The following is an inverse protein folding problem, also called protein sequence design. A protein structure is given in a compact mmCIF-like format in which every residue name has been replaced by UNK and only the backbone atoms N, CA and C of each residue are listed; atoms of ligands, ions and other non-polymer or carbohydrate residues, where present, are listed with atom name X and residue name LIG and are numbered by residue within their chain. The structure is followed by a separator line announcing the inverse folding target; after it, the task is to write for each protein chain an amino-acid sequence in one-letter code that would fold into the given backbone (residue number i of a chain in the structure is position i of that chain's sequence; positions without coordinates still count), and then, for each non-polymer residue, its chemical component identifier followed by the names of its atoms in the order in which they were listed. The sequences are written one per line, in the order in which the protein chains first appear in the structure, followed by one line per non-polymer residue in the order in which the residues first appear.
data_IF_357366243330
#
_entry.id   IF_357366243330
#
_cell.length_a   1.000
_cell.length_b   1.000
_cell.length_c   1.000
_cell.angle_alpha   90.00
_cell.angle_beta   90.00
_cell.angle_gamma   90.00
#
_symmetry.space_group_name_H-M   'P 1'
#
loop_
_entity.id
_entity.type
_entity.pdbx_description
1 polymer ?
#
# COMPACT_ATOMS: atom_id res chain seq x y z
N UNK A 1 -21.11 -21.16 14.01
CA UNK A 1 -20.84 -20.93 12.84
C UNK A 1 -21.16 -19.77 12.51
N UNK A 2 -21.53 -18.81 13.34
CA UNK A 2 -21.53 -17.55 13.09
C UNK A 2 -20.48 -16.40 13.49
N UNK A 3 -19.14 -17.96 13.98
CA UNK A 3 -17.57 -16.47 13.89
C UNK A 3 -16.61 -16.42 13.16
N UNK A 4 -17.47 -17.62 12.04
CA UNK A 4 -16.22 -17.70 10.86
C UNK A 4 -16.80 -16.41 9.40
N UNK A 5 -18.00 -16.33 9.43
CA UNK A 5 -18.51 -15.13 8.34
C UNK A 5 -18.13 -13.82 8.79
N UNK A 6 -17.76 -13.42 10.08
CA UNK A 6 -17.03 -12.33 10.38
C UNK A 6 -15.71 -11.65 10.47
N UNK A 7 -15.14 -12.68 10.59
CA UNK A 7 -13.59 -12.50 10.21
C UNK A 7 -13.24 -12.33 8.49
N UNK A 8 -13.96 -13.24 7.89
CA UNK A 8 -13.77 -13.21 6.25
C UNK A 8 -14.20 -12.01 5.86
N UNK A 9 -15.24 -11.11 6.29
CA UNK A 9 -16.12 -9.82 6.12
C UNK A 9 -15.04 -8.44 6.72
N UNK A 10 -14.19 -9.02 7.64
CA UNK A 10 -13.24 -8.22 8.37
C UNK A 10 -12.01 -8.19 7.65
N UNK A 11 -11.73 -8.61 6.58
CA UNK A 11 -10.49 -8.77 5.83
C UNK A 11 -11.01 -8.44 4.55
N UNK A 12 -12.26 -8.09 3.82
CA UNK A 12 -13.16 -7.90 3.08
C UNK A 12 -13.50 -6.11 2.98
N UNK A 13 -13.69 -6.07 4.10
CA UNK A 13 -14.11 -4.36 4.76
C UNK A 13 -13.33 -3.54 4.60
N UNK A 14 -12.10 -3.57 4.85
CA UNK A 14 -10.85 -2.47 4.94
C UNK A 14 -10.64 -1.76 3.09
N UNK A 15 -11.63 -0.70 3.39
CA UNK A 15 -11.43 0.55 2.45
C UNK A 15 -12.31 0.65 0.99
N UNK A 16 -13.91 0.70 1.42
CA UNK A 16 -15.15 1.19 0.33
C UNK A 16 -14.67 2.21 0.22
N UNK A 17 -14.99 3.15 -0.74
CA UNK A 17 -15.02 3.74 -0.95
C UNK A 17 -16.59 4.46 -1.66
N UNK A 18 -17.24 5.68 -1.12
CA UNK A 18 -18.60 5.91 -1.00
C UNK A 18 -19.18 7.19 -1.04
N UNK A 19 -20.14 7.29 -1.96
CA UNK A 19 -20.71 8.48 -1.42
C UNK A 19 -22.41 8.73 -1.63
N UNK A 20 -22.71 9.53 -1.26
CA UNK A 20 -24.44 9.69 -2.02
C UNK A 20 -24.59 9.24 -3.72
N UNK A 21 -25.86 9.01 -4.17
CA UNK A 21 -25.82 8.77 -5.22
C UNK A 21 -25.74 10.02 -5.97
N UNK A 22 -24.38 10.01 -7.32
CA UNK A 22 -24.33 11.38 -7.75
C UNK A 22 -25.18 11.14 -9.09
N UNK A 23 -25.58 12.14 -9.89
CA UNK A 23 -26.47 12.30 -10.79
C UNK A 23 -25.58 12.55 -12.01
N UNK A 24 -24.86 11.45 -12.29
CA UNK A 24 -23.73 11.64 -13.68
C UNK A 24 -24.51 11.41 -15.04
N UNK A 25 -24.24 12.30 -15.83
CA UNK A 25 -24.91 13.00 -17.06
C UNK A 25 -24.50 11.75 -18.02
N UNK A 26 -25.22 11.65 -18.70
CA UNK A 26 -24.99 10.56 -19.70
C UNK A 26 -24.01 10.15 -20.59
N UNK A 27 -23.59 11.79 -21.18
CA UNK A 27 -22.42 11.86 -21.91
C UNK A 27 -20.83 11.66 -21.23
N UNK A 28 -21.28 11.54 -19.85
CA UNK A 28 -19.91 11.14 -19.10
C UNK A 28 -19.88 9.57 -18.83
N UNK A 29 -21.04 8.73 -18.90
CA UNK A 29 -21.18 7.31 -19.13
C UNK A 29 -20.84 6.82 -20.28
N UNK A 30 -20.24 5.57 -19.93
CA UNK A 30 -19.16 4.77 -20.89
C UNK A 30 -19.63 3.53 -21.20
N UNK A 31 -19.56 2.72 -22.11
CA UNK A 31 -19.85 1.68 -22.38
C UNK A 31 -18.92 0.96 -23.18
N UNK A 32 -17.51 0.47 -22.83
CA UNK A 32 -16.68 0.29 -23.41
C UNK A 32 -17.08 -0.99 -24.43
N UNK A 33 -16.65 -0.72 -26.11
CA UNK A 33 -17.49 -1.61 -26.73
C UNK A 33 -16.99 -3.22 -26.38
N UNK A 34 -15.92 -3.72 -25.79
CA UNK A 34 -15.35 -4.88 -25.36
C UNK A 34 -15.84 -5.20 -24.12
N UNK A 35 -16.46 -4.97 -23.39
CA UNK A 35 -17.12 -5.29 -22.32
C UNK A 35 -18.21 -6.24 -22.34
N UNK A 36 -18.73 -6.19 -23.09
CA UNK A 36 -20.52 -6.50 -23.28
C UNK A 36 -20.39 -8.03 -23.69
N UNK A 37 -20.45 -9.47 -22.94
CA UNK A 37 -19.78 -10.67 -22.99
C UNK A 37 -20.15 -11.58 -22.16
N UNK A 38 -19.71 -12.67 -22.47
CA UNK A 38 -19.58 -13.69 -21.23
C UNK A 38 -18.01 -13.96 -20.68
N UNK A 39 -17.97 -14.25 -19.55
CA UNK A 39 -16.40 -14.31 -19.02
C UNK A 39 -16.70 -15.37 -17.74
N UNK A 40 -15.44 -16.14 -17.61
CA UNK A 40 -15.37 -16.72 -16.80
C UNK A 40 -14.51 -15.82 -15.37
N UNK A 41 -15.27 -16.14 -14.14
CA UNK A 41 -14.89 -15.31 -12.93
C UNK A 41 -13.50 -15.94 -12.31
N UNK A 42 -12.36 -15.65 -12.67
CA UNK A 42 -10.85 -15.80 -11.71
C UNK A 42 -11.28 -15.23 -10.15
N UNK A 43 -11.35 -15.63 -9.15
CA UNK A 43 -11.13 -15.07 -7.86
C UNK A 43 -9.94 -15.41 -7.37
N UNK A 44 -8.83 -14.43 -6.89
CA UNK A 44 -7.68 -14.94 -5.92
C UNK A 44 -7.79 -15.74 -4.51
N UNK A 45 -8.69 -15.67 -4.30
CA UNK A 45 -9.17 -16.20 -2.72
C UNK A 45 -10.04 -17.68 -2.27
N UNK A 46 -10.49 -17.90 -3.71
CA UNK A 46 -11.16 -19.20 -3.63
C UNK A 46 -10.77 -20.67 -3.63
N UNK A 47 -10.21 -20.99 -2.56
CA UNK A 47 -9.93 -23.06 -2.85
C UNK A 47 -10.73 -23.83 -3.65
N UNK A 48 -10.48 -24.49 -4.66
CA UNK A 48 -11.77 -25.73 -5.51
C UNK A 48 -13.09 -25.12 -5.49
N UNK A 49 -13.25 -24.13 -6.18
CA UNK A 49 -14.65 -24.09 -6.58
C UNK A 49 -15.03 -24.23 -7.94
N UNK A 50 -16.29 -24.64 -8.22
CA UNK A 50 -16.67 -24.63 -9.58
C UNK A 50 -16.29 -23.44 -10.31
N UNK A 51 -15.99 -23.55 -11.62
CA UNK A 51 -15.70 -22.35 -12.58
C UNK A 51 -16.87 -21.48 -12.65
N UNK A 52 -17.37 -20.31 -12.08
CA UNK A 52 -18.37 -19.46 -12.39
C UNK A 52 -18.68 -18.13 -13.42
N UNK A 53 -19.46 -17.93 -14.03
CA UNK A 53 -19.30 -17.43 -15.36
C UNK A 53 -20.17 -16.36 -15.13
N UNK A 54 -19.82 -14.96 -15.79
CA UNK A 54 -20.77 -13.50 -15.54
C UNK A 54 -21.07 -13.40 -16.87
N UNK A 55 -22.11 -12.56 -16.94
CA UNK A 55 -22.92 -12.02 -17.94
C UNK A 55 -22.74 -10.97 -18.18
N UNK A 56 -22.22 -9.69 -18.74
CA UNK A 56 -22.17 -8.29 -19.12
C UNK A 56 -22.60 -7.90 -20.09
N UNK A 57 -23.84 -7.04 -19.86
CA UNK A 57 -25.13 -6.89 -20.99
C UNK A 57 -25.00 -4.90 -20.83
N UNK A 58 -25.39 -4.01 -21.77
CA UNK A 58 -25.56 -2.76 -21.94
C UNK A 58 -27.35 -2.52 -21.08
N UNK A 59 -27.50 -1.46 -20.26
CA UNK A 59 -28.44 -1.32 -19.66
C UNK A 59 -28.75 0.12 -19.38
N UNK A 60 -30.12 0.42 -20.28
CA UNK A 60 -30.26 1.86 -19.98
C UNK A 60 -29.61 2.93 -20.27
N UNK A 61 -30.06 4.10 -19.49
CA UNK A 61 -29.31 5.56 -20.57
C UNK A 61 -27.53 5.34 -19.75
N UNK A 62 -26.84 4.48 -20.61
CA UNK A 62 -25.23 4.49 -20.23
C UNK A 62 -24.80 3.58 -18.94
N UNK A 63 -25.65 2.71 -18.54
CA UNK A 63 -25.07 1.93 -17.33
C UNK A 63 -24.95 0.44 -18.15
N UNK A 64 -24.56 -0.51 -17.34
CA UNK A 64 -24.34 -1.40 -17.41
C UNK A 64 -24.74 -2.55 -16.39
N UNK A 65 -24.85 -4.06 -17.16
CA UNK A 65 -25.61 -4.95 -15.74
C UNK A 65 -24.66 -6.11 -15.77
N UNK A 66 -23.88 -6.93 -15.30
CA UNK A 66 -23.35 -7.81 -14.38
C UNK A 66 -24.45 -9.11 -13.63
N UNK A 67 -24.58 -9.80 -14.50
CA UNK A 67 -25.20 -10.89 -13.77
C UNK A 67 -24.13 -12.65 -13.89
N UNK A 68 -23.98 -12.54 -12.70
CA UNK A 68 -23.36 -14.34 -12.49
C UNK A 68 -24.62 -15.42 -12.57
N UNK A 69 -23.84 -16.30 -13.40
CA UNK A 69 -25.14 -17.10 -13.43
C UNK A 69 -24.90 -18.22 -12.38
N UNK A 70 -25.76 -18.33 -11.09
CA UNK A 70 -26.61 -19.22 -10.21
C UNK A 70 -26.37 -18.28 -9.16
N UNK A 71 -25.66 -16.99 -8.87
CA UNK A 71 -26.32 -16.33 -7.78
C UNK A 71 -27.03 -15.00 -7.59
N UNK A 72 -28.23 -14.59 -7.12
CA UNK A 72 -29.54 -14.18 -7.31
C UNK A 72 -29.33 -12.59 -7.23
N UNK A 73 -28.15 -11.88 -7.38
CA UNK A 73 -27.69 -10.60 -7.31
C UNK A 73 -26.93 -10.11 -8.91
N UNK A 74 -28.00 -9.72 -9.45
CA UNK A 74 -27.89 -8.34 -10.68
C UNK A 74 -27.19 -7.00 -9.98
N UNK A 75 -26.34 -7.14 -10.76
CA UNK A 75 -25.33 -5.83 -9.93
C UNK A 75 -25.44 -4.65 -11.16
N UNK A 76 -26.28 -3.69 -11.07
CA UNK A 76 -26.43 -2.55 -12.13
C UNK A 76 -25.40 -1.88 -11.73
N UNK A 77 -24.50 -1.28 -12.64
CA UNK A 77 -23.20 -0.06 -12.48
C UNK A 77 -23.34 0.66 -13.60
N UNK A 78 -22.27 1.57 -13.26
CA UNK A 78 -22.32 2.65 -14.57
C UNK A 78 -20.39 2.67 -14.69
N UNK A 79 -20.37 3.12 -15.96
CA UNK A 79 -19.05 3.54 -15.73
C UNK A 79 -18.41 4.98 -16.84
N UNK A 80 -17.56 5.43 -15.80
CA UNK A 80 -16.88 6.47 -16.48
C UNK A 80 -15.12 6.59 -16.58
N UNK A 81 -15.09 7.42 -17.81
CA UNK A 81 -13.55 6.86 -18.19
C UNK A 81 -12.55 7.52 -17.09
N UNK A 82 -11.36 7.17 -16.85
CA UNK A 82 -10.68 7.95 -16.00
C UNK A 82 -9.23 8.52 -17.01
N UNK A 83 -8.19 9.17 -16.57
CA UNK A 83 -6.81 9.86 -17.45
C UNK A 83 -6.14 8.30 -17.60
N UNK A 84 -6.42 7.54 -16.93
CA UNK A 84 -5.84 6.32 -17.66
C UNK A 84 -6.21 5.13 -18.19
N UNK A 85 -5.68 5.48 -19.81
CA UNK A 85 -6.13 4.48 -20.82
C UNK A 85 -6.85 3.19 -20.43
N UNK A 86 -7.88 2.92 -21.09
CA UNK A 86 -8.79 1.13 -20.49
C UNK A 86 -9.26 0.55 -18.81
N UNK A 87 -8.89 2.31 -18.46
CA UNK A 87 -9.53 2.23 -16.90
C UNK A 87 -10.27 3.12 -16.57
N UNK A 88 -11.52 2.68 -16.11
CA UNK A 88 -12.63 3.11 -15.73
C UNK A 88 -13.21 3.11 -14.49
N UNK A 89 -13.81 4.31 -14.04
CA UNK A 89 -14.40 4.46 -12.34
C UNK A 89 -15.35 3.47 -12.70
N UNK A 90 -16.07 2.33 -11.93
CA UNK A 90 -17.21 1.49 -11.42
C UNK A 90 -17.76 2.04 -10.05
N UNK A 91 -18.94 2.55 -10.51
CA UNK A 91 -19.92 3.18 -9.72
C UNK A 91 -21.10 1.85 -9.28
N UNK A 92 -21.30 1.74 -8.32
CA UNK A 92 -22.15 0.41 -8.20
C UNK A 92 -22.96 1.05 -7.12
N UNK A 93 -24.52 1.15 -7.20
CA UNK A 93 -25.68 1.37 -6.44
C UNK A 93 -25.11 0.40 -5.09
N UNK A 94 -24.84 0.73 -3.76
CA UNK A 94 -24.83 -0.11 -3.04
C UNK A 94 -26.48 0.01 -1.93
N UNK A 95 -26.91 1.19 -1.95
CA UNK A 95 -28.26 1.27 -1.68
C UNK A 95 -29.16 2.44 -2.23
N UNK A 96 -30.39 2.52 -1.64
CA UNK A 96 -31.03 3.45 -2.43
C UNK A 96 -30.51 5.01 -2.43
N UNK A 97 -29.24 5.52 -1.44
CA UNK A 97 -28.91 6.43 -0.96
C UNK A 97 -27.48 6.82 -1.69
N UNK A 98 -27.08 5.56 -1.62
CA UNK A 98 -25.06 5.81 -1.58
C UNK A 98 -24.84 4.10 -2.93
N UNK A 99 -23.72 4.96 -3.47
CA UNK A 99 -22.86 4.24 -4.25
C UNK A 99 -21.72 4.05 -3.81
N UNK A 100 -21.09 2.69 -4.28
CA UNK A 100 -19.33 2.36 -4.38
C UNK A 100 -18.77 2.91 -5.13
N UNK A 101 -17.57 3.25 -4.87
CA UNK A 101 -16.39 3.38 -6.07
C UNK A 101 -15.51 1.91 -6.15
N UNK A 102 -15.07 1.72 -7.57
CA UNK A 102 -13.76 0.82 -7.77
C UNK A 102 -13.30 1.32 -9.01
N UNK A 103 -12.24 0.34 -9.88
CA UNK A 103 -12.02 0.39 -10.29
C UNK A 103 -12.09 -0.58 -11.64
N UNK A 104 -13.08 -0.93 -12.97
CA UNK A 104 -12.55 -1.87 -13.70
C UNK A 104 -11.60 -1.73 -14.76
N UNK A 105 -10.55 -2.41 -15.62
CA UNK A 105 -9.76 -2.50 -16.04
C UNK A 105 -9.77 -3.56 -17.30
N UNK A 106 -9.18 -2.71 -18.92
CA UNK A 106 -9.87 -3.34 -20.11
C UNK A 106 -8.32 -3.76 -20.10
N UNK A 107 -7.93 -5.44 -19.82
CA UNK A 107 -6.51 -5.96 -20.36
C UNK A 107 -6.04 -6.74 -21.57
N UNK A 108 -5.10 -6.94 -21.76
CA UNK A 108 -4.95 -7.77 -23.04
C UNK A 108 -5.60 -8.90 -23.23
N UNK A 109 -5.51 -9.49 -24.37
CA UNK A 109 -6.87 -10.74 -24.46
C UNK A 109 -8.08 -10.35 -24.57
N UNK A 110 -8.44 -9.23 -24.25
CA UNK A 110 -9.87 -8.91 -24.20
C UNK A 110 -10.27 -9.25 -22.84
N UNK A 111 -9.67 -9.33 -21.91
CA UNK A 111 -9.70 -9.61 -20.25
C UNK A 111 -10.15 -8.32 -19.63
N UNK A 112 -11.15 -8.53 -18.72
CA UNK A 112 -10.92 -7.46 -17.69
C UNK A 112 -10.66 -7.69 -16.10
N UNK A 113 -10.46 -6.70 -15.83
CA UNK A 113 -10.14 -7.26 -14.21
C UNK A 113 -10.76 -5.80 -13.13
N UNK A 114 -11.63 -6.53 -12.03
CA UNK A 114 -11.77 -5.78 -11.30
C UNK A 114 -10.88 -5.32 -10.05
N UNK A 115 -11.43 -4.44 -9.80
CA UNK A 115 -10.48 -3.41 -8.29
C UNK A 115 -11.36 -2.42 -7.33
N UNK A 116 -10.69 -2.89 -6.23
CA UNK A 116 -11.45 -2.18 -4.94
C UNK A 116 -10.75 -1.20 -5.09
N UNK A 117 -11.04 0.12 -4.41
CA UNK A 117 -10.05 1.08 -4.07
C UNK A 117 -10.28 1.09 -2.54
N UNK A 118 -9.43 1.73 -1.74
CA UNK A 118 -9.56 1.98 -0.75
C UNK A 118 -8.69 2.94 -0.29
N UNK A 119 -8.92 3.66 1.26
CA UNK A 119 -8.21 5.00 1.39
C UNK A 119 -6.83 4.53 1.99
N UNK A 120 -5.95 5.76 2.01
CA UNK A 120 -4.67 5.09 2.42
C UNK A 120 -4.43 4.27 3.47
N UNK A 121 -3.41 3.17 3.13
CA UNK A 121 -3.16 2.53 4.12
C UNK A 121 -2.65 3.03 5.66
N UNK A 122 -2.86 2.07 6.37
CA UNK A 122 -3.10 2.76 7.99
C UNK A 122 -1.77 2.54 8.47
N UNK A 123 -0.88 3.55 8.09
CA UNK A 123 0.80 3.69 7.79
C UNK A 123 1.08 4.42 8.43
N UNK A 124 2.25 5.58 8.90
CA UNK A 124 2.68 7.02 9.43
C UNK A 124 2.35 7.37 8.46
N UNK A 125 2.64 7.61 7.14
CA UNK A 125 2.34 8.36 5.78
C UNK A 125 0.32 8.38 5.68
N UNK A 126 -0.50 8.11 6.34
CA UNK A 126 -1.69 8.20 6.19
C UNK A 126 -2.20 9.48 5.95
N UNK A 127 -1.80 10.38 7.47
CA UNK A 127 -2.20 11.87 7.64
C UNK A 127 -1.19 12.35 6.18
N UNK A 128 0.02 12.64 6.05
CA UNK A 128 0.06 13.08 4.68
C UNK A 128 -0.83 13.26 3.49
N UNK A 129 -0.95 12.01 2.70
CA UNK A 129 -1.23 11.23 2.05
C UNK A 129 -3.07 11.71 1.71
N UNK A 130 -3.57 11.98 3.01
CA UNK A 130 -5.00 12.39 2.74
C UNK A 130 -5.04 13.73 2.86
N UNK A 131 -4.50 14.36 3.72
CA UNK A 131 -4.43 15.77 3.50
C UNK A 131 -3.83 16.10 1.73
N UNK A 132 -3.04 15.60 0.84
CA UNK A 132 -3.07 16.17 -0.32
C UNK A 132 -3.88 15.48 -0.94
N UNK A 133 -4.60 13.69 -0.81
CA UNK A 133 -6.16 13.66 -1.16
C UNK A 133 -7.18 14.94 -1.24
N UNK A 134 -6.79 15.34 -0.01
CA UNK A 134 -7.94 16.74 0.19
C UNK A 134 -7.42 17.78 -0.61
N UNK A 135 -6.29 18.39 -0.48
CA UNK A 135 -6.17 19.57 -1.51
C UNK A 135 -6.73 19.34 -3.12
N UNK A 136 -6.46 17.71 -3.36
CA UNK A 136 -6.93 17.67 -4.82
C UNK A 136 -8.68 17.49 -5.04
N UNK A 137 -9.06 16.78 -3.87
CA UNK A 137 -10.79 16.91 -3.79
C UNK A 137 -10.86 18.19 -3.59
N UNK A 138 -10.45 19.49 -2.91
CA UNK A 138 -10.83 20.56 -2.54
C UNK A 138 -11.09 21.36 -4.64
N UNK A 139 -10.31 20.76 -5.13
CA UNK A 139 -10.72 21.59 -6.27
C UNK A 139 -11.78 20.93 -7.41
N UNK A 140 -12.34 20.38 -6.77
CA UNK A 140 -13.81 19.80 -7.35
C UNK A 140 -15.14 20.05 -6.18
N UNK A 141 -14.58 21.00 -5.81
CA UNK A 141 -15.60 20.95 -3.97
C UNK A 141 -16.08 19.75 -3.53
N UNK A 142 -15.18 19.01 -3.34
CA UNK A 142 -15.51 17.72 -2.82
C UNK A 142 -14.86 17.45 -1.33
N UNK A 143 -15.32 17.13 -0.64
CA UNK A 143 -14.13 16.61 0.97
C UNK A 143 -14.37 15.32 1.12
N UNK A 144 -13.14 14.37 1.46
CA UNK A 144 -12.62 13.40 1.87
C UNK A 144 -12.82 13.08 3.53
N UNK A 145 -14.21 12.09 3.42
CA UNK A 145 -14.41 11.69 5.15
C UNK A 145 -13.57 10.37 5.02
N UNK A 146 -12.41 10.61 5.98
CA UNK A 146 -12.06 9.14 6.54
C UNK A 146 -11.84 8.90 7.97
N UNK A 147 -12.72 9.48 8.23
CA UNK A 147 -13.06 9.63 9.95
C UNK A 147 -13.41 7.43 10.35
N UNK A 148 -13.86 6.89 9.58
CA UNK A 148 -13.98 5.70 9.76
C UNK A 148 -12.62 5.10 8.82
N UNK A 149 -12.32 4.08 9.66
CA UNK A 149 -11.30 3.20 9.16
C UNK A 149 -11.68 2.13 8.32
N UNK A 150 -13.18 1.55 8.51
CA UNK A 150 -13.84 0.52 7.46
C UNK A 150 -14.03 1.22 6.03
N UNK A 151 -14.56 2.87 6.23
CA UNK A 151 -15.33 3.42 4.84
C UNK A 151 -14.52 4.96 4.74
N UNK A 152 -14.18 4.81 3.61
CA UNK A 152 -13.89 6.28 3.21
C UNK A 152 -15.23 7.01 2.48
N UNK A 153 -15.74 7.86 2.59
CA UNK A 153 -16.76 8.96 2.41
C UNK A 153 -16.30 10.26 1.28
N UNK A 154 -17.04 10.29 0.32
CA UNK A 154 -17.04 11.83 -0.72
C UNK A 154 -18.27 12.17 -0.19
N UNK A 155 -18.22 13.63 0.31
CA UNK A 155 -19.38 14.28 0.49
C UNK A 155 -18.85 15.34 0.39
N UNK A 156 -20.07 16.57 0.05
CA UNK A 156 -19.75 18.27 -0.98
C UNK A 156 -21.19 18.28 -1.92
N UNK A 157 -20.43 19.45 -2.28
CA UNK A 157 -21.61 19.67 -3.81
C UNK A 157 -21.92 18.71 -4.65
N UNK A 158 -21.99 17.37 -4.71
CA UNK A 158 -21.96 15.90 -5.84
C UNK A 158 -22.64 16.63 -6.96
N UNK A 159 -22.30 16.90 -7.66
CA UNK A 159 -22.49 17.76 -8.92
C UNK A 159 -22.38 16.42 -10.04
N UNK A 160 -22.97 16.46 -11.08
CA UNK A 160 -22.57 15.18 -12.11
C UNK A 160 -21.48 15.16 -12.86
N UNK A 161 -21.06 16.21 -12.84
CA UNK A 161 -18.99 16.09 -13.37
C UNK A 161 -18.46 16.01 -11.97
N UNK A 162 -18.36 16.57 -10.91
CA UNK A 162 -17.17 16.31 -9.68
C UNK A 162 -16.51 15.32 -9.70
N UNK A 163 -17.28 14.22 -9.42
CA UNK A 163 -16.85 12.98 -9.06
C UNK A 163 -16.18 12.06 -10.42
N UNK A 164 -16.91 12.05 -11.83
CA UNK A 164 -16.02 12.13 -13.03
C UNK A 164 -14.95 12.40 -12.88
N UNK A 165 -14.51 14.15 -12.77
CA UNK A 165 -13.53 14.49 -12.84
C UNK A 165 -12.31 14.49 -11.94
N UNK A 166 -13.28 14.40 -10.56
CA UNK A 166 -11.75 14.10 -9.70
C UNK A 166 -11.39 12.50 -9.91
N UNK A 167 -12.02 11.51 -10.82
CA UNK A 167 -11.65 10.12 -10.69
C UNK A 167 -10.50 10.67 -12.22
N UNK A 168 -10.85 11.59 -13.06
CA UNK A 168 -9.64 11.83 -13.87
C UNK A 168 -8.80 12.86 -13.66
N UNK A 169 -8.35 13.20 -12.54
CA UNK A 169 -7.42 13.68 -12.20
C UNK A 169 -6.48 12.76 -11.79
N UNK A 170 -4.98 13.09 -12.91
CA UNK A 170 -3.86 11.27 -12.54
C UNK A 170 -3.10 11.86 -10.75
N UNK A 171 -3.16 13.08 -9.80
CA UNK A 171 -2.58 13.00 -8.70
C UNK A 171 -3.68 12.29 -8.39
N UNK A 172 -4.99 12.55 -8.40
CA UNK A 172 -6.27 11.79 -7.44
C UNK A 172 -6.03 10.47 -7.24
N UNK A 173 -5.68 9.87 -8.60
CA UNK A 173 -5.46 8.46 -9.25
C UNK A 173 -4.33 7.94 -8.42
N UNK A 174 -2.98 9.15 -8.21
CA UNK A 174 -1.88 8.28 -7.21
C UNK A 174 -1.94 8.31 -5.87
N UNK A 175 -3.19 8.81 -4.82
CA UNK A 175 -3.08 8.89 -4.06
C UNK A 175 -4.10 7.50 -3.73
N UNK A 176 -4.57 6.56 -4.52
CA UNK A 176 -5.79 5.84 -4.22
C UNK A 176 -4.65 4.70 -4.21
N UNK A 177 -5.39 4.01 -3.10
CA UNK A 177 -4.72 1.87 -3.08
C UNK A 177 -5.80 1.74 -3.39
N UNK A 178 -4.97 0.39 -4.34
CA UNK A 178 -5.99 -0.26 -5.49
C UNK A 178 -6.06 -1.79 -5.05
N UNK A 179 -6.79 -3.12 -4.31
CA UNK A 179 -6.60 -3.56 -4.70
C UNK A 179 -7.38 -4.44 -5.38
N UNK A 180 -6.69 -5.54 -6.03
CA UNK A 180 -6.90 -6.39 -7.30
C UNK A 180 -7.95 -7.57 -6.84
N UNK A 181 -9.07 -7.38 -7.59
CA UNK A 181 -10.43 -7.75 -7.33
C UNK A 181 -10.53 -9.41 -8.53
N UNK A 182 -11.43 -9.46 -8.81
CA UNK A 182 -12.05 -10.75 -9.35
C UNK A 182 -11.19 -10.11 -11.51
N UNK A 183 -10.86 -11.34 -11.87
CA UNK A 183 -10.33 -11.76 -13.04
C UNK A 183 -11.47 -12.00 -13.98
N UNK A 184 -12.19 -11.21 -15.28
CA UNK A 184 -12.75 -11.80 -15.97
C UNK A 184 -12.15 -12.43 -17.32
N UNK A 185 -12.47 -13.15 -17.88
CA UNK A 185 -11.54 -14.02 -19.07
C UNK A 185 -12.59 -14.16 -19.69
N UNK A 186 -11.70 -14.51 -21.13
CA UNK A 186 -13.27 -15.03 -22.09
C UNK A 186 -13.08 -16.49 -22.78
N UNK A 187 -11.78 -17.04 -22.12
CA UNK A 187 -11.68 -18.23 -21.87
C UNK A 187 -11.14 -19.10 -20.12
N UNK A 188 -11.67 -19.77 -19.88
CA UNK A 188 -11.10 -20.90 -18.36
C UNK A 188 -9.64 -21.40 -18.63
N UNK A 189 -8.87 -20.86 -18.01
CA UNK A 189 -6.98 -21.49 -17.89
C UNK A 189 -7.86 -22.21 -17.22
N UNK A 190 -6.49 -23.35 -16.98
CA UNK A 190 -6.14 -24.66 -16.32
C UNK A 190 -5.54 -24.12 -14.81
N UNK A 191 -6.49 -25.36 -13.91
CA UNK A 191 -6.57 -24.76 -12.92
C UNK A 191 -4.92 -24.33 -11.82
N UNK A 192 -3.85 -24.82 -12.84
CA UNK A 192 -2.68 -24.92 -12.36
C UNK A 192 -2.16 -23.52 -12.86
N UNK A 193 -2.55 -22.86 -13.91
CA UNK A 193 -2.34 -21.67 -14.05
C UNK A 193 -2.56 -20.47 -13.75
N UNK A 194 -3.83 -20.26 -12.54
CA UNK A 194 -4.60 -19.34 -12.18
C UNK A 194 -3.93 -18.39 -11.37
N UNK A 195 -2.83 -18.96 -10.48
CA UNK A 195 -1.65 -17.90 -9.49
C UNK A 195 -0.84 -17.31 -10.42
N UNK A 196 -0.77 -17.68 -11.78
CA UNK A 196 0.34 -16.53 -13.00
C UNK A 196 -0.28 -15.51 -13.06
N UNK A 197 -1.75 -15.85 -13.36
CA UNK A 197 -2.72 -14.81 -14.09
C UNK A 197 -3.06 -13.72 -13.30
N UNK A 198 -3.16 -13.72 -12.29
CA UNK A 198 -2.94 -12.33 -11.31
C UNK A 198 -1.46 -11.75 -11.33
N UNK A 199 -1.49 -10.50 -11.86
CA UNK A 199 0.37 -10.00 -12.10
C UNK A 199 0.74 -10.53 -10.38
N UNK A 200 1.85 -10.87 -10.09
CA UNK A 200 2.50 -11.12 -8.47
C UNK A 200 3.06 -9.48 -9.38
N UNK A 201 2.68 -8.48 -8.18
CA UNK A 201 2.97 -7.15 -8.49
C UNK A 201 4.42 -7.20 -8.53
N UNK A 202 5.21 -5.83 -8.99
CA UNK A 202 6.05 -5.96 -9.37
C UNK A 202 7.34 -5.98 -7.62
N UNK A 203 7.93 -6.18 -7.59
CA UNK A 203 9.11 -6.59 -6.28
C UNK A 203 8.55 -4.84 -5.66
N UNK A 204 7.98 -4.50 -4.46
CA UNK A 204 8.16 -3.30 -3.43
C UNK A 204 9.42 -3.36 -3.35
N UNK A 205 10.23 -2.29 -4.00
CA UNK A 205 11.72 -2.20 -3.25
C UNK A 205 12.06 -1.41 -2.40
N UNK A 206 12.85 -1.38 -1.53
CA UNK A 206 13.56 -0.54 -0.47
C UNK A 206 13.41 0.83 -1.39
N UNK A 207 12.99 2.09 -0.85
CA UNK A 207 13.76 3.50 -1.11
C UNK A 207 14.95 3.39 -0.40
N UNK A 208 15.93 3.50 -1.44
CA UNK A 208 17.70 3.70 -1.14
C UNK A 208 17.97 5.48 -1.75
N UNK A 209 18.52 6.13 0.01
CA UNK A 209 18.87 7.27 -0.60
C UNK A 209 20.90 6.89 -0.70
N UNK A 210 21.17 7.32 -1.93
CA UNK A 210 22.41 7.07 -2.59
C UNK A 210 23.25 8.42 -1.83
N UNK A 211 23.48 8.08 -0.91
CA UNK A 211 24.60 9.48 -0.01
C UNK A 211 24.93 8.50 1.46
N UNK A 212 26.59 8.00 1.53
CA UNK A 212 26.65 7.64 2.64
C UNK A 212 25.97 8.26 4.36
N UNK A 213 26.23 9.14 4.19
CA UNK A 213 25.46 9.42 6.14
C UNK A 213 24.32 10.95 5.31
N UNK A 214 24.05 11.31 6.60
CA UNK A 214 22.53 11.77 6.77
C UNK A 214 23.09 12.91 7.05
N UNK A 215 23.22 14.41 6.54
CA UNK A 215 24.24 15.56 7.34
C UNK A 215 22.79 16.41 8.31
N UNK A 216 23.39 16.61 9.60
CA UNK A 216 22.26 17.54 10.16
C UNK A 216 21.44 17.03 11.11
N UNK A 217 21.64 15.16 11.08
CA UNK A 217 20.99 14.01 11.99
C UNK A 217 21.42 14.16 13.46
N UNK A 218 19.84 14.37 13.99
CA UNK A 218 20.23 14.55 15.81
C UNK A 218 19.37 13.12 16.28
N UNK A 219 20.48 12.07 16.22
CA UNK A 219 20.05 10.71 16.61
C UNK A 219 19.75 10.90 17.59
N UNK A 220 18.67 10.40 18.29
CA UNK A 220 17.87 9.57 19.31
C UNK A 220 18.29 8.88 20.11
N UNK A 221 17.91 8.13 21.10
CA UNK A 221 17.55 6.85 21.85
C UNK A 221 16.75 6.44 22.05
N UNK A 222 15.20 5.80 21.33
CA UNK A 222 14.10 4.91 21.98
C UNK A 222 14.48 4.71 23.21
N UNK A 223 13.25 4.94 24.18
CA UNK A 223 14.05 4.63 25.47
C UNK A 223 14.18 2.80 25.55
N UNK A 224 14.36 2.17 26.52
CA UNK A 224 14.62 0.64 26.32
C UNK A 224 15.10 0.22 25.07
N UNK A 225 15.61 0.28 24.32
CA UNK A 225 16.37 -0.33 22.91
C UNK A 225 17.60 -0.73 23.34
N UNK A 226 18.64 -0.30 23.97
CA UNK A 226 19.57 -0.66 24.43
C UNK A 226 20.00 -1.86 25.07
N UNK A 227 18.81 -2.54 25.02
CA UNK A 227 18.79 -3.74 25.98
C UNK A 227 18.81 -5.07 24.81
N UNK A 228 18.69 -6.24 25.69
CA UNK A 228 19.32 -7.38 24.84
C UNK A 228 17.80 -8.29 24.20
N UNK A 229 17.81 -8.46 22.99
CA UNK A 229 16.36 -9.16 22.36
C UNK A 229 16.66 -10.53 21.66
N UNK A 230 15.45 -11.40 21.59
CA UNK A 230 15.12 -12.56 21.01
C UNK A 230 15.02 -11.88 19.21
N UNK A 231 15.22 -11.93 17.93
CA UNK A 231 14.52 -11.21 16.94
C UNK A 231 14.29 -12.56 16.28
N UNK A 232 12.90 -12.37 15.72
CA UNK A 232 12.34 -13.45 15.48
C UNK A 232 11.85 -12.20 14.08
N UNK A 233 11.57 -13.10 12.72
CA UNK A 233 10.62 -12.71 11.63
C UNK A 233 9.24 -13.24 11.42
N UNK A 234 8.20 -12.71 10.92
CA UNK A 234 6.96 -12.44 10.64
C UNK A 234 6.56 -14.11 10.31
N UNK A 235 7.53 -14.43 9.38
CA UNK A 235 7.56 -15.73 8.43
C UNK A 235 8.05 -16.78 9.23
N UNK A 236 7.61 -17.89 9.89
CA UNK A 236 7.82 -18.65 10.77
C UNK A 236 9.20 -20.09 9.86
N UNK A 237 9.39 -19.17 8.90
CA UNK A 237 10.25 -19.89 7.79
C UNK A 237 11.69 -20.54 8.68
N UNK A 238 11.12 -21.40 9.60
CA UNK A 238 12.37 -22.21 10.58
C UNK A 238 13.94 -21.71 11.17
N UNK A 239 13.83 -20.07 10.67
CA UNK A 239 14.50 -19.32 11.34
C UNK A 239 14.46 -19.70 13.14
N UNK A 240 15.60 -19.91 13.99
CA UNK A 240 15.65 -20.41 15.54
C UNK A 240 15.86 -18.43 15.61
N UNK A 241 15.01 -18.07 16.77
CA UNK A 241 15.39 -16.64 17.09
C UNK A 241 16.97 -16.67 17.91
N UNK A 242 17.36 -15.88 17.73
CA UNK A 242 19.14 -15.47 18.15
C UNK A 242 18.29 -14.20 18.78
N UNK A 243 19.90 -14.11 19.76
CA UNK A 243 19.98 -13.40 20.77
C UNK A 243 20.56 -12.12 20.16
N UNK A 244 20.19 -10.68 19.85
CA UNK A 244 20.15 -9.63 19.37
C UNK A 244 20.56 -8.23 20.26
N UNK A 245 21.60 -7.51 20.37
CA UNK A 245 21.46 -6.45 20.92
C UNK A 245 22.00 -5.01 20.36
N UNK A 246 21.43 -3.65 20.48
CA UNK A 246 21.20 -2.58 19.98
C UNK A 246 22.75 -1.92 21.01
N UNK A 247 24.00 -1.81 20.60
CA UNK A 247 24.89 -0.78 20.95
C UNK A 247 24.83 0.40 20.72
N UNK A 248 24.51 1.04 21.70
CA UNK A 248 24.96 2.79 21.31
C UNK A 248 26.17 3.29 21.08
N UNK A 249 26.33 3.88 20.16
CA UNK A 249 27.81 4.51 19.60
C UNK A 249 27.54 6.24 19.81
N UNK A 250 28.73 6.83 20.36
CA UNK A 250 29.37 7.73 20.61
C UNK A 250 28.36 9.08 20.05
N UNK A 251 28.40 8.87 18.36
CA UNK A 251 27.46 9.56 17.80
C UNK A 251 25.69 9.95 18.11
N UNK A 252 25.19 8.59 18.92
CA UNK A 252 23.89 8.43 18.73
C UNK A 252 23.31 7.35 18.23
N UNK A 253 23.89 6.76 17.20
CA UNK A 253 23.64 5.94 16.29
C UNK A 253 23.19 4.38 17.16
N UNK A 254 23.32 3.47 17.04
CA UNK A 254 22.92 1.79 17.37
C UNK A 254 23.90 0.97 16.08
N UNK A 255 24.68 0.37 17.43
CA UNK A 255 24.89 -1.12 16.01
C UNK A 255 24.28 -2.05 16.48
N UNK A 256 23.48 -2.76 15.89
CA UNK A 256 23.11 -4.13 16.08
C UNK A 256 24.01 -5.17 16.18
N UNK A 257 24.32 -6.31 16.93
CA UNK A 257 24.84 -7.06 16.97
C UNK A 257 24.22 -8.35 17.21
N UNK A 258 24.41 -9.40 16.43
CA UNK A 258 23.75 -10.97 16.67
C UNK A 258 24.85 -11.24 17.84
N UNK A 259 24.73 -12.21 18.94
CA UNK A 259 24.93 -12.33 20.34
C UNK A 259 25.54 -14.15 20.28
N UNK A 260 24.86 -14.49 19.39
CA UNK A 260 24.98 -16.30 19.26
C UNK A 260 25.77 -16.72 17.81
N UNK A 261 25.27 -15.82 16.69
CA UNK A 261 25.54 -16.31 15.67
C UNK A 261 27.84 -16.40 15.63
N UNK A 262 28.24 -17.72 15.38
CA UNK A 262 29.32 -18.02 15.72
C UNK A 262 29.86 -17.69 14.21
N UNK A 263 28.88 -18.36 13.30
CA UNK A 263 29.32 -18.36 11.91
C UNK A 263 28.80 -17.71 10.73
N UNK A 264 29.54 -16.90 10.02
CA UNK A 264 29.00 -16.34 8.88
C UNK A 264 28.77 -14.93 8.69
N UNK A 265 29.91 -14.12 8.21
CA UNK A 265 29.93 -13.12 7.10
C UNK A 265 28.47 -11.54 7.66
N UNK A 266 27.95 -11.56 9.22
CA UNK A 266 27.03 -10.66 9.10
C UNK A 266 28.03 -9.40 9.80
N UNK A 267 28.47 -8.62 9.36
CA UNK A 267 28.78 -7.09 9.58
C UNK A 267 27.89 -6.54 10.15
N UNK A 268 28.21 -6.12 11.24
CA UNK A 268 27.05 -5.27 12.18
C UNK A 268 26.51 -4.24 11.61
N UNK A 269 25.31 -4.09 11.77
CA UNK A 269 24.28 -2.92 11.00
C UNK A 269 24.30 -1.93 11.60
N UNK A 270 24.63 -0.66 11.23
CA UNK A 270 25.07 1.07 11.28
C UNK A 270 23.16 1.35 11.61
N UNK A 271 22.07 1.98 12.64
CA UNK A 271 21.26 2.58 12.90
C UNK A 271 21.10 3.33 13.76
N UNK A 272 20.25 4.69 12.53
CA UNK A 272 20.34 5.88 13.38
C UNK A 272 18.67 6.19 13.41
N UNK A 273 18.40 6.83 14.56
CA UNK A 273 16.60 6.73 14.50
C UNK A 273 16.72 8.38 14.75
N UNK A 274 15.87 8.93 13.94
CA UNK A 274 14.74 10.04 13.83
C UNK A 274 13.63 10.38 14.97
N UNK A 275 12.96 11.29 15.18
CA UNK A 275 11.76 11.33 15.90
C UNK A 275 10.62 11.24 14.70
N UNK A 276 9.34 10.81 15.00
CA UNK A 276 8.49 11.40 14.11
C UNK A 276 7.37 12.15 14.72
N UNK A 277 7.38 12.84 14.26
CA UNK A 277 6.08 14.18 14.89
C UNK A 277 4.82 14.08 14.63
N UNK A 278 4.12 14.27 15.43
CA UNK A 278 2.80 13.57 16.17
C UNK A 278 2.68 12.50 16.57
N UNK A 279 3.56 11.38 16.58
CA UNK A 279 3.20 9.85 16.72
C UNK A 279 4.29 9.42 17.99
N UNK A 280 3.90 8.71 18.87
CA UNK A 280 4.60 8.40 20.03
C UNK A 280 4.92 7.00 20.10
N UNK A 281 6.19 6.73 20.28
CA UNK A 281 7.04 5.28 20.16
C UNK A 281 7.00 4.75 18.84
N UNK A 282 7.09 5.85 17.68
CA UNK A 282 7.73 5.07 16.50
C UNK A 282 8.73 6.31 16.41
N UNK A 283 9.59 6.14 15.33
CA UNK A 283 10.91 6.46 14.88
C UNK A 283 11.34 6.35 13.18
N UNK A 284 11.86 7.03 12.68
CA UNK A 284 12.22 6.88 11.48
C UNK A 284 13.87 5.84 11.56
N UNK A 285 13.98 5.11 11.35
CA UNK A 285 15.09 4.15 11.51
C UNK A 285 15.95 4.24 9.90
N UNK A 286 17.12 4.66 10.44
CA UNK A 286 17.98 4.93 8.81
C UNK A 286 19.10 4.04 8.87
N UNK A 287 19.03 2.88 7.97
CA UNK A 287 19.60 2.17 8.25
C UNK A 287 20.95 2.52 7.09
N UNK A 288 22.35 2.21 7.45
CA UNK A 288 23.67 2.79 6.61
C UNK A 288 24.04 1.33 6.12
N UNK A 289 23.57 0.61 4.74
CA UNK A 289 24.06 0.11 4.00
C UNK A 289 25.21 -0.34 3.65
N UNK A 290 25.62 -0.94 2.84
CA UNK A 290 26.36 -0.87 1.89
C UNK A 290 26.32 -2.15 0.59
N UNK A 291 26.46 -1.88 -0.57
CA UNK A 291 26.47 -3.06 -1.43
C UNK A 291 28.10 -3.44 -2.09
N UNK A 292 28.23 -4.55 -2.50
CA UNK A 292 29.59 -4.60 -2.96
C UNK A 292 29.45 -5.19 -4.46
N UNK A 293 29.56 -4.60 -5.45
CA UNK A 293 29.73 -5.38 -6.67
C UNK A 293 30.62 -4.90 -7.73
N UNK A 294 31.92 -6.11 -8.48
CA UNK A 294 32.82 -5.80 -9.15
C UNK A 294 33.51 -4.89 -8.23
N UNK A 295 34.23 -4.98 -6.97
CA UNK A 295 35.20 -5.39 -6.78
C UNK A 295 35.02 -3.29 -5.91
N UNK A 296 34.15 -2.77 -6.18
CA UNK A 296 33.78 -1.45 -5.63
C UNK A 296 32.16 -1.41 -4.08
N UNK A 297 32.83 -1.14 -3.68
CA UNK A 297 31.44 -0.99 -2.67
C UNK A 297 31.06 0.35 -2.48
N UNK A 298 29.52 0.31 -2.70
CA UNK A 298 28.55 1.67 -2.76
C UNK A 298 27.89 1.50 -1.20
N UNK A 299 28.14 3.05 0.00
CA UNK A 299 26.90 3.11 0.79
C UNK A 299 25.90 3.67 0.74
N UNK A 300 25.21 3.41 1.15
CA UNK A 300 23.88 4.20 0.79
C UNK A 300 22.95 4.10 2.33
N UNK A 301 21.72 4.53 2.52
CA UNK A 301 20.52 4.77 3.23
C UNK A 301 19.64 4.20 2.70
N UNK A 302 18.82 3.43 3.71
CA UNK A 302 17.76 2.19 3.59
C UNK A 302 16.86 3.07 4.71
N UNK A 303 15.34 3.01 4.68
CA UNK A 303 14.29 3.79 5.54
C UNK A 303 13.90 2.65 5.80
N UNK A 304 13.33 2.69 7.11
CA UNK A 304 12.32 1.71 7.86
C UNK A 304 11.49 2.76 9.14
N UNK A 305 10.41 2.42 9.29
CA UNK A 305 9.95 2.31 10.43
C UNK A 305 10.07 1.72 11.91
N UNK A 306 11.18 2.09 12.91
CA UNK A 306 10.65 1.47 14.05
C UNK A 306 9.72 1.63 15.09
N UNK A 307 8.90 0.41 15.69
CA UNK A 307 7.71 1.05 16.34
C UNK A 307 7.62 0.12 17.60
N UNK A 308 7.03 1.04 18.26
CA UNK A 308 7.02 -0.28 20.06
C UNK A 308 5.34 -0.86 20.28
N UNK A 309 5.13 -1.74 19.82
CA UNK A 309 4.09 -2.77 20.79
C UNK A 309 4.39 -3.53 21.88
N UNK A 310 3.74 -3.93 22.98
CA UNK A 310 3.55 -4.82 23.72
C UNK A 310 5.15 -5.11 24.58
N UNK A 311 5.74 -4.16 24.46
CA UNK A 311 7.39 -4.51 25.19
C UNK A 311 8.18 -4.71 24.24
N UNK A 312 7.68 -5.26 22.99
CA UNK A 312 8.52 -5.64 21.65
C UNK A 312 8.79 -4.55 20.91
N UNK A 313 10.10 -4.71 20.07
CA UNK A 313 10.18 -3.44 18.51
C UNK A 313 9.91 -4.27 17.69
N UNK A 314 9.38 -3.56 16.68
CA UNK A 314 8.96 -4.07 15.22
C UNK A 314 10.17 -2.70 14.31
N UNK A 315 10.65 -3.56 13.66
CA UNK A 315 11.53 -2.48 12.10
C UNK A 315 11.15 -3.26 10.97
N UNK A 316 10.17 -2.16 10.71
CA UNK A 316 9.58 -3.05 9.17
C UNK A 316 10.32 -1.81 8.12
N UNK A 317 10.58 -2.25 6.54
CA UNK A 317 11.13 -1.80 5.85
C UNK A 317 10.12 -0.70 5.40
N UNK A 318 10.64 0.86 4.81
CA UNK A 318 9.66 1.57 3.81
C UNK A 318 9.93 1.52 2.32
N UNK A 319 8.86 0.89 1.50
CA UNK A 319 8.92 0.73 0.14
C UNK A 319 8.16 1.46 -0.63
N UNK A 320 8.98 1.80 -1.94
CA UNK A 320 8.26 1.84 -3.38
C UNK A 320 6.80 1.53 -3.63
N UNK A 321 6.00 1.58 -3.63
CA UNK A 321 4.94 0.86 -3.24
C UNK A 321 4.99 0.73 -5.15
N UNK A 322 4.91 -0.62 -5.75
CA UNK A 322 5.11 -1.67 -6.86
C UNK A 322 4.06 -1.55 -7.45
N UNK A 323 4.12 -1.88 -8.87
CA UNK A 323 3.00 -1.55 -9.93
C UNK A 323 2.23 -3.06 -10.09
N UNK A 324 1.45 -3.07 -8.18
CA UNK A 324 0.25 -3.42 -8.44
C UNK A 324 -1.16 -3.91 -9.05
N UNK A 325 -1.12 -3.63 -10.15
CA UNK A 325 -2.39 -4.51 -11.60
C UNK A 325 -2.85 -2.99 -12.08
N UNK A 326 -2.92 -1.86 -12.02
CA UNK A 326 -3.05 -0.47 -12.95
C UNK A 326 -2.11 -0.38 -13.45
N UNK A 327 -2.40 -0.48 -15.09
CA UNK A 327 -2.08 0.24 -16.33
C UNK A 327 -1.40 1.40 -16.14
N UNK A 328 0.16 2.21 -16.06
CA UNK A 328 0.03 3.32 -16.08
C UNK A 328 0.39 3.56 -14.62
N UNK A 329 -0.03 2.97 -13.55
CA UNK A 329 -0.05 3.12 -11.85
C UNK A 329 1.59 3.77 -11.26
N UNK A 330 2.58 3.28 -12.10
CA UNK A 330 4.09 3.41 -12.32
C UNK A 330 4.10 5.23 -12.58
N UNK A 331 3.59 5.52 -13.57
CA UNK A 331 3.80 6.88 -14.23
C UNK A 331 2.84 7.55 -12.80
N UNK A 332 1.55 7.58 -12.70
CA UNK A 332 0.86 7.82 -11.73
C UNK A 332 1.83 8.50 -10.66
N UNK A 333 2.25 7.46 -9.42
CA UNK A 333 3.06 7.61 -8.84
C UNK A 333 4.55 8.48 -8.58
N UNK A 334 5.09 8.11 -9.68
CA UNK A 334 6.46 8.52 -10.01
C UNK A 334 6.57 10.06 -10.40
N UNK A 335 5.74 10.48 -11.09
CA UNK A 335 4.85 12.10 -11.29
C UNK A 335 5.39 13.34 -9.89
N UNK A 336 4.35 12.94 -9.17
CA UNK A 336 4.09 13.73 -8.03
C UNK A 336 5.24 12.90 -7.10
N UNK A 337 6.18 12.09 -6.79
CA UNK A 337 7.01 11.77 -6.00
C UNK A 337 8.34 12.62 -6.35
N UNK A 338 8.32 12.46 -8.01
CA UNK A 338 9.90 13.39 -8.21
C UNK A 338 9.68 14.88 -8.22
N UNK A 339 8.57 15.54 -8.67
CA UNK A 339 8.54 16.77 -8.00
C UNK A 339 8.45 17.36 -6.81
N UNK A 340 8.24 15.96 -6.07
CA UNK A 340 8.27 16.36 -4.55
C UNK A 340 9.19 16.37 -4.17
N UNK A 341 10.66 15.01 -4.31
CA UNK A 341 11.60 15.69 -4.33
C UNK A 341 12.70 16.01 -4.44
N UNK A 342 12.27 17.13 -5.75
CA UNK A 342 12.96 18.36 -6.63
C UNK A 342 12.83 19.37 -5.75
N UNK A 343 11.10 19.58 -4.95
CA UNK A 343 10.99 20.53 -4.09
C UNK A 343 11.99 20.29 -2.38
N UNK A 344 12.50 19.90 -2.24
CA UNK A 344 12.68 19.30 -1.24
C UNK A 344 14.73 19.16 -1.36
N UNK A 345 15.24 19.58 -2.31
CA UNK A 345 16.49 19.40 -3.12
C UNK A 345 17.20 17.90 -3.18
N UNK A 346 16.35 17.21 -3.99
CA UNK A 346 16.47 15.58 -4.18
C UNK A 346 16.15 15.50 -5.82
N UNK A 347 16.39 14.45 -5.94
CA UNK A 347 16.34 13.64 -7.50
C UNK A 347 15.97 12.66 -7.27
N UNK A 348 14.84 11.68 -7.52
CA UNK A 348 14.64 10.79 -7.41
C UNK A 348 14.46 9.80 -8.82
N UNK A 349 15.26 8.60 -9.01
CA UNK A 349 15.77 8.33 -9.92
C UNK A 349 15.32 6.64 -10.26
N UNK A 350 13.78 6.30 -10.50
CA UNK A 350 13.09 4.83 -10.03
C UNK A 350 12.65 4.96 -8.56
N UNK A 351 14.16 4.20 -7.69
CA UNK A 351 13.76 4.20 -5.89
C UNK A 351 14.29 4.93 -5.97
N UNK A 352 15.53 5.51 -6.24
CA UNK A 352 16.65 6.07 -5.34
C UNK A 352 16.64 7.22 -5.43
N UNK A 353 16.82 8.05 -4.12
CA UNK A 353 16.63 9.20 -3.88
C UNK A 353 18.23 9.90 -3.72
N UNK A 354 18.32 10.23 -4.97
CA UNK A 354 20.21 11.11 -5.28
C UNK A 354 20.01 13.00 -4.64
N UNK A 355 20.83 13.23 -4.25
CA UNK A 355 21.05 14.52 -4.00
C UNK A 355 21.72 14.79 -2.41
N UNK A 356 21.73 15.82 -2.15
CA UNK A 356 22.40 15.97 -0.65
C UNK A 356 21.18 16.54 0.25
N UNK A 357 20.99 15.49 0.41
CA UNK A 357 19.64 15.43 1.38
C UNK A 357 19.99 15.75 2.89
N UNK A 358 20.00 16.44 3.53
CA UNK A 358 19.70 16.82 4.85
C UNK A 358 18.68 15.82 5.87
N UNK A 359 18.76 15.60 6.77
CA UNK A 359 17.88 15.11 7.89
C UNK A 359 16.69 15.56 8.10
N UNK A 360 16.85 16.73 8.17
CA UNK A 360 15.16 17.37 7.78
C UNK A 360 14.93 17.84 6.38
N UNK A 361 15.23 17.66 5.37
CA UNK A 361 14.78 17.34 4.44
C UNK A 361 14.41 16.45 3.75
N UNK A 362 14.83 15.46 4.58
CA UNK A 362 14.35 13.89 4.59
C UNK A 362 12.91 13.94 5.35
N UNK A 363 12.59 14.00 6.35
CA UNK A 363 11.92 14.42 7.41
C UNK A 363 10.75 15.27 6.74
N UNK A 364 10.69 15.96 6.34
CA UNK A 364 10.18 17.36 5.13
C UNK A 364 9.73 16.73 4.17
N UNK A 365 10.02 15.92 3.54
CA UNK A 365 9.80 15.13 1.67
C UNK A 365 9.02 13.90 2.73
N UNK A 366 9.14 13.20 3.43
CA UNK A 366 8.14 12.38 4.43
C UNK A 366 6.77 12.61 5.24
N UNK A 367 7.17 14.31 4.94
CA UNK A 367 5.61 14.93 5.00
C UNK A 367 5.14 15.47 3.96
N UNK A 368 5.69 15.35 2.74
CA UNK A 368 4.88 16.22 1.46
C UNK A 368 4.12 14.75 0.98
N UNK A 369 2.92 14.90 1.16
CA UNK A 369 1.94 13.60 0.81
C UNK A 369 2.37 13.32 -0.65
N UNK A 370 2.81 14.12 -1.54
CA UNK A 370 3.02 13.93 -3.33
C UNK A 370 3.96 12.90 -2.85
N UNK A 371 4.96 13.24 -1.85
CA UNK A 371 5.38 11.90 -1.72
C UNK A 371 5.56 10.64 -1.52
N UNK A 372 4.61 11.17 -0.19
CA UNK A 372 4.31 9.70 0.55
C UNK A 372 3.62 8.52 -0.32
N UNK A 373 2.26 8.96 -1.40
CA UNK A 373 1.44 8.74 -2.04
C UNK A 373 2.39 7.17 -2.16
N UNK A 374 3.38 7.14 -3.14
CA UNK A 374 3.89 5.86 -3.44
C UNK A 374 4.84 5.50 -2.70
N UNK A 375 4.75 5.27 -1.31
CA UNK A 375 5.57 4.92 -0.03
C UNK A 375 4.21 3.74 0.60
N UNK A 376 5.21 2.62 1.48
CA UNK A 376 4.01 1.89 2.26
C UNK A 376 5.10 1.71 3.62
N UNK A 377 4.88 1.27 4.46
CA UNK A 377 5.76 0.33 5.35
C UNK A 377 5.06 -1.19 5.40
N UNK A 378 6.39 -2.33 5.01
CA UNK A 378 6.19 -3.60 5.14
C UNK A 378 5.93 -3.76 6.28
N UNK A 379 4.79 -3.98 6.37
CA UNK A 379 4.77 -4.80 8.24
C UNK A 379 4.57 -6.18 8.18
N UNK A 380 4.77 -6.98 6.49
CA UNK A 380 4.82 -8.17 6.35
C UNK A 380 5.98 -8.88 6.88
N UNK A 381 6.22 -8.47 6.53
CA UNK A 381 8.21 -8.71 6.79
C UNK A 381 9.46 -8.15 7.72
N UNK A 382 8.07 -7.62 8.60
CA UNK A 382 8.43 -6.75 9.72
C UNK A 382 9.71 -7.95 10.89
N UNK A 383 11.41 -7.17 10.98
CA UNK A 383 12.02 -7.75 12.31
C UNK A 383 11.34 -7.12 13.50
N UNK A 384 10.97 -8.35 14.22
CA UNK A 384 10.87 -8.15 15.88
C UNK A 384 11.76 -8.24 16.78
N UNK A 385 11.79 -7.45 17.87
CA UNK A 385 12.91 -7.87 18.73
C UNK A 385 12.23 -7.70 20.21
N UNK A 386 11.66 -9.17 20.82
CA UNK A 386 11.53 -9.40 22.09
C UNK A 386 12.72 -9.19 23.28
N UNK A 387 11.83 -8.65 24.16
CA UNK A 387 12.94 -8.50 25.58
C UNK A 387 13.28 -10.50 26.08
N UNK A 388 14.83 -10.43 26.40
CA UNK A 388 14.82 -11.79 26.61
C UNK A 388 14.80 -12.64 27.69
N UNK A 389 14.41 -11.56 28.57
CA UNK A 389 13.64 -11.84 30.31
C UNK A 389 12.34 -12.42 29.90
N UNK A 390 11.96 -11.59 28.98
CA UNK A 390 9.81 -11.59 28.87
C UNK A 390 9.98 -13.05 28.48
N UNK A 391 11.28 -13.56 27.46
CA UNK A 391 10.33 -14.27 26.64
C UNK A 391 10.91 -15.89 27.35
N UNK A 392 12.16 -15.83 28.09
CA UNK A 392 12.22 -16.75 28.89
C UNK A 392 11.40 -17.38 30.15
N UNK A 393 10.75 -15.98 30.58
CA UNK A 393 9.47 -15.93 31.72
C UNK A 393 8.17 -17.08 31.56
N UNK A 394 8.00 -17.57 29.87
CA UNK A 394 6.82 -17.35 29.50
C UNK A 394 6.95 -19.74 29.94
N UNK A 395 8.25 -19.91 30.29
CA UNK A 395 8.20 -21.01 30.12
C UNK A 395 8.77 -21.88 31.80
N UNK A 396 8.24 -21.07 32.80
CA UNK A 396 8.02 -21.49 34.11
C UNK A 396 6.55 -21.62 34.22
N UNK A 397 6.21 -22.64 34.04
CA UNK A 397 5.01 -23.54 34.53
C UNK A 397 3.64 -23.44 35.09
N UNK A 398 2.66 -23.89 35.20
CA UNK A 398 1.08 -23.61 35.91
C UNK A 398 1.08 -24.01 37.46
N UNK A 399 0.24 -23.34 38.23
CA UNK A 399 -0.42 -23.61 39.63
C UNK A 399 -1.80 -24.12 39.09
#
# INVERSE_FOLDING_TARGET
MHRLISCLLALLLSGCWTSERPEIAAELLSQPPGLPGRYWIVSRDDGAGSPQLIEFRRHGEGSMIGDAAGKSGSGTFRLTATSLPGVYLKILDNNETSVLYGFMEHRDFGAWQDYGIAAVDDDVFAGPNLAWMQTIADRYELTINASDPEETSIEGKIHGRSIPSLFADPDFLATLEVVSGELFLPAPPAPEEREELFPAGDLSLTLEIEQPDLPGAQWVAPPGLGESYLETTFEGLGARPYGVRFIRQPDGRFELRAMEVEDTNHRPQSLGFLPLEGVDKQYLAVRFDFWKYDNRERQFLSLGILSQSDGAWSLSDILVRGTETLVGRQDLLSYPMTEAAKRHGAKLDRYTLRGALTAQGLLALLKDGQFTTGLKVDRQSSRYYALEDAARGGASEPR
#
